data_IF_956519983240
#
_entry.id   IF_956519983240
#
_cell.length_a   1.000
_cell.length_b   1.000
_cell.length_c   1.000
_cell.angle_alpha   90.00
_cell.angle_beta   90.00
_cell.angle_gamma   90.00
#
_symmetry.space_group_name_H-M   'P 1'
#
loop_
_entity.id
_entity.type
_entity.pdbx_description
1 polymer ?
#
# COMPACT_ATOMS: atom_id res chain seq x y z
N UNK A 1 11.75 8.16 28.46
CA UNK A 1 10.51 8.63 27.13
C UNK A 1 11.07 9.75 26.11
N UNK A 2 11.55 10.57 26.62
CA UNK A 2 11.72 11.94 25.64
C UNK A 2 13.12 11.29 24.88
N UNK A 3 14.19 10.48 24.90
CA UNK A 3 15.05 9.88 24.13
C UNK A 3 14.26 8.86 23.24
N UNK A 4 13.42 7.86 23.61
CA UNK A 4 12.98 7.25 22.66
C UNK A 4 12.04 7.55 21.62
N UNK A 5 11.18 8.49 22.30
CA UNK A 5 11.01 9.73 21.14
C UNK A 5 11.09 10.30 20.00
N UNK A 6 12.49 10.72 20.92
CA UNK A 6 13.39 11.45 19.75
C UNK A 6 13.95 10.54 18.65
N UNK A 7 14.06 9.16 18.96
CA UNK A 7 14.78 8.31 17.82
C UNK A 7 13.82 7.53 16.86
N UNK A 8 12.22 7.44 17.71
CA UNK A 8 11.47 7.19 16.72
C UNK A 8 10.98 8.04 15.95
N UNK A 9 11.19 9.23 16.24
CA UNK A 9 10.81 10.53 15.14
C UNK A 9 12.20 10.57 14.11
N UNK A 10 12.99 10.61 14.45
CA UNK A 10 14.50 10.51 13.70
C UNK A 10 14.30 9.30 12.59
N UNK A 11 14.26 8.04 13.58
CA UNK A 11 13.83 7.22 12.05
C UNK A 11 12.54 7.00 11.45
N UNK A 12 11.84 8.07 11.75
CA UNK A 12 10.33 8.01 10.54
C UNK A 12 10.78 8.67 9.67
N UNK A 13 11.20 10.02 10.31
CA UNK A 13 12.27 10.98 9.21
C UNK A 13 13.22 10.06 8.54
N UNK A 14 13.79 9.35 8.93
CA UNK A 14 14.98 8.98 7.48
C UNK A 14 14.44 8.28 6.60
N UNK A 15 13.53 7.43 6.99
CA UNK A 15 12.71 6.34 6.49
C UNK A 15 11.64 6.91 5.26
N UNK A 16 11.25 8.39 5.89
CA UNK A 16 10.42 9.16 4.89
C UNK A 16 11.05 9.90 3.43
N UNK A 17 12.74 10.49 4.19
CA UNK A 17 13.28 10.91 3.09
C UNK A 17 13.63 9.66 2.17
N UNK A 18 14.12 8.82 2.68
CA UNK A 18 14.38 7.32 1.89
C UNK A 18 13.42 7.05 1.20
N UNK A 19 12.25 6.98 1.41
CA UNK A 19 10.84 6.73 0.99
C UNK A 19 10.91 7.94 -0.36
N UNK A 20 11.29 9.22 -0.41
CA UNK A 20 11.07 10.29 -0.91
C UNK A 20 12.23 10.25 -2.08
N UNK A 21 13.57 9.61 -1.89
CA UNK A 21 14.80 9.71 -2.56
C UNK A 21 14.50 8.08 -3.31
N UNK A 22 13.74 7.46 -2.86
CA UNK A 22 13.47 6.12 -3.80
C UNK A 22 12.39 6.46 -5.10
N UNK A 23 11.26 7.03 -4.52
CA UNK A 23 10.11 7.75 -5.40
C UNK A 23 10.61 8.94 -6.20
N UNK A 24 11.86 9.39 -6.33
CA UNK A 24 12.55 10.45 -7.62
C UNK A 24 13.80 10.05 -8.03
N UNK A 25 13.82 8.17 -7.70
CA UNK A 25 14.57 7.62 -8.07
C UNK A 25 13.77 6.66 -9.24
N UNK A 26 12.77 6.21 -9.03
CA UNK A 26 11.47 5.88 -9.48
C UNK A 26 11.13 6.60 -10.66
N UNK A 27 10.68 7.56 -10.51
CA UNK A 27 10.21 8.52 -11.64
C UNK A 27 11.43 9.19 -12.79
N UNK A 28 12.62 9.06 -12.24
CA UNK A 28 13.94 9.30 -13.52
C UNK A 28 14.62 8.00 -13.91
N UNK A 29 13.96 6.81 -13.67
CA UNK A 29 14.73 5.65 -14.32
C UNK A 29 13.70 5.01 -15.34
N UNK A 30 14.55 5.03 -16.43
CA UNK A 30 14.08 4.59 -18.03
C UNK A 30 13.93 2.81 -17.92
N UNK A 31 14.86 2.31 -17.25
CA UNK A 31 14.78 0.76 -17.57
C UNK A 31 13.38 0.61 -16.49
N UNK A 32 12.98 -0.11 -17.15
CA UNK A 32 11.47 -0.68 -16.34
C UNK A 32 11.99 -1.93 -15.37
N UNK A 33 13.04 -2.66 -16.04
CA UNK A 33 13.05 -3.75 -14.62
C UNK A 33 13.99 -3.25 -13.06
N UNK A 34 14.24 -2.06 -13.79
CA UNK A 34 14.85 -0.93 -11.97
C UNK A 34 13.70 -0.14 -11.55
N UNK A 35 12.94 0.26 -12.42
CA UNK A 35 11.83 0.91 -11.88
C UNK A 35 11.12 -0.27 -10.82
N UNK A 36 10.73 -1.50 -11.39
CA UNK A 36 10.34 -2.82 -10.38
C UNK A 36 10.98 -3.30 -9.08
N UNK A 37 12.24 -2.79 -9.60
CA UNK A 37 13.08 -2.84 -7.95
C UNK A 37 12.82 -1.80 -7.21
N UNK A 38 12.97 -0.77 -7.58
CA UNK A 38 12.99 0.45 -6.90
C UNK A 38 11.32 0.22 -6.54
N UNK A 39 10.76 -0.04 -7.05
CA UNK A 39 8.99 -0.30 -6.05
C UNK A 39 9.27 -1.08 -5.58
N UNK A 40 9.73 -2.41 -5.36
CA UNK A 40 9.72 -2.88 -4.62
C UNK A 40 10.33 -2.53 -3.21
N UNK A 41 11.70 -2.10 -3.25
CA UNK A 41 12.43 -1.13 -2.02
C UNK A 41 11.62 -0.36 -1.39
N UNK A 42 10.46 0.55 -2.48
CA UNK A 42 9.30 1.53 -1.74
C UNK A 42 8.52 0.52 -0.69
N UNK A 43 8.06 -0.56 -1.26
CA UNK A 43 7.31 -1.19 -0.78
C UNK A 43 8.23 -2.06 0.69
N UNK A 44 9.09 -2.22 0.69
CA UNK A 44 9.61 -2.69 2.26
C UNK A 44 9.98 -1.79 3.02
N UNK A 45 10.60 -0.29 2.62
CA UNK A 45 10.37 0.92 3.25
C UNK A 45 9.20 1.86 4.34
N UNK A 46 8.20 1.11 3.19
CA UNK A 46 7.01 1.86 3.48
C UNK A 46 6.36 0.28 5.01
N UNK A 47 6.92 -0.87 4.56
CA UNK A 47 6.20 -2.07 5.29
C UNK A 47 6.86 -1.49 6.77
N UNK A 48 8.02 -0.97 6.82
CA UNK A 48 9.44 -0.71 8.06
C UNK A 48 8.57 0.36 8.61
N UNK A 49 7.91 1.68 7.54
CA UNK A 49 7.64 2.64 8.41
C UNK A 49 6.02 2.00 9.04
N UNK A 50 5.38 0.94 8.71
CA UNK A 50 4.45 0.46 9.31
C UNK A 50 4.81 -0.04 10.54
N UNK A 51 5.89 -1.17 10.50
CA UNK A 51 6.50 -1.42 11.95
C UNK A 51 6.61 -0.14 13.20
N UNK A 52 7.31 0.73 12.57
CA UNK A 52 7.53 2.02 13.35
C UNK A 52 6.27 2.64 13.89
N UNK A 53 5.29 2.31 13.05
CA UNK A 53 3.78 2.86 13.57
C UNK A 53 3.16 1.87 14.84
N UNK A 54 3.70 0.87 14.60
CA UNK A 54 3.14 -0.27 15.59
C UNK A 54 1.76 -0.75 14.94
N UNK A 55 1.92 -0.66 13.35
CA UNK A 55 0.62 -1.74 12.65
C UNK A 55 1.27 -2.93 11.98
N UNK A 56 1.71 -3.83 12.53
CA UNK A 56 2.51 -4.88 12.52
C UNK A 56 1.77 -5.59 11.29
N UNK A 57 0.26 -5.70 11.42
CA UNK A 57 -0.99 -6.75 10.75
C UNK A 57 -0.51 -5.83 9.31
N UNK A 58 -0.71 -4.39 9.26
CA UNK A 58 -0.55 -3.58 7.83
C UNK A 58 0.72 -4.15 7.31
N UNK A 59 2.03 -3.80 8.37
CA UNK A 59 3.16 -3.81 7.75
C UNK A 59 3.55 -5.02 6.67
N UNK A 60 3.16 -6.84 7.58
CA UNK A 60 2.83 -7.46 7.06
C UNK A 60 2.11 -8.16 5.74
N UNK A 61 1.16 -7.31 5.31
CA UNK A 61 0.33 -7.42 4.00
C UNK A 61 1.01 -6.30 3.13
N UNK A 62 1.74 -5.36 3.42
CA UNK A 62 2.55 -4.33 2.71
C UNK A 62 3.48 -4.80 2.04
N UNK A 63 4.44 -6.09 2.98
CA UNK A 63 5.61 -6.79 2.57
C UNK A 63 5.34 -7.57 1.53
N UNK A 64 4.07 -8.71 1.82
CA UNK A 64 3.64 -9.77 1.17
C UNK A 64 2.75 -9.40 -0.60
N UNK A 65 2.26 -8.10 -0.71
CA UNK A 65 1.65 -7.48 -1.40
C UNK A 65 2.25 -6.87 -2.56
N UNK A 66 2.65 -5.49 -2.06
CA UNK A 66 3.70 -4.90 -2.41
C UNK A 66 5.02 -5.20 -2.71
N UNK A 67 5.71 -5.74 -2.01
CA UNK A 67 6.97 -6.09 -2.39
C UNK A 67 7.04 -7.65 -2.75
N UNK A 68 6.24 -8.43 -2.56
CA UNK A 68 6.10 -9.95 -2.53
C UNK A 68 5.35 -9.71 -4.16
N UNK A 69 3.92 -9.83 -4.14
CA UNK A 69 3.41 -10.02 -4.94
C UNK A 69 3.06 -9.26 -6.48
N UNK A 70 3.04 -8.44 -6.19
CA UNK A 70 3.19 -6.86 -7.29
C UNK A 70 4.46 -6.81 -8.10
N UNK A 71 5.58 -7.58 -7.93
CA UNK A 71 7.21 -7.51 -7.90
C UNK A 71 7.08 -8.32 -9.17
N UNK A 72 6.47 -10.06 -8.43
CA UNK A 72 6.08 -11.35 -9.57
C UNK A 72 5.23 -10.39 -10.68
N UNK A 73 4.49 -10.27 -10.40
CA UNK A 73 3.43 -9.07 -11.55
C UNK A 73 4.14 -8.79 -12.42
N UNK A 74 4.84 -7.78 -11.95
CA UNK A 74 5.60 -6.32 -12.98
C UNK A 74 6.68 -7.30 -13.70
N UNK A 75 7.18 -8.24 -13.26
CA UNK A 75 8.02 -9.13 -13.69
C UNK A 75 7.46 -9.76 -15.00
N UNK A 76 6.48 -10.48 -14.56
CA UNK A 76 5.62 -11.36 -15.18
C UNK A 76 5.28 -10.39 -16.32
N UNK A 77 4.73 -9.37 -16.38
CA UNK A 77 4.25 -8.51 -17.33
C UNK A 77 5.59 -8.14 -18.09
N UNK A 78 7.02 -7.69 -17.54
CA UNK A 78 8.16 -7.05 -18.30
C UNK A 78 8.91 -7.88 -19.31
N UNK A 79 7.78 -9.81 -18.87
CA UNK A 79 8.86 -10.77 -19.50
C UNK A 79 7.41 -10.74 -20.96
N UNK A 80 6.43 -10.27 -20.94
CA UNK A 80 6.16 -10.45 -21.82
C UNK A 80 5.84 -8.73 -22.92
N UNK A 81 6.71 -7.38 -22.65
CA UNK A 81 6.61 -6.35 -23.02
C UNK A 81 7.95 -5.67 -23.23
N UNK A 82 8.43 -4.63 -23.50
CA UNK A 82 9.34 -4.15 -23.58
C UNK A 82 10.03 -4.06 -22.06
N UNK A 83 11.64 -3.71 -22.33
CA UNK A 83 11.99 -3.35 -20.55
C UNK A 83 12.31 -2.06 -20.37
N UNK A 84 12.06 -0.74 -21.70
CA UNK A 84 12.53 0.22 -21.53
C UNK A 84 11.29 1.24 -21.89
N UNK A 85 11.50 2.54 -21.08
CA UNK A 85 10.32 3.34 -21.45
C UNK A 85 10.59 3.96 -22.45
N UNK A 86 8.69 3.65 -22.85
CA UNK A 86 8.70 4.31 -24.76
C UNK A 86 9.10 5.98 -24.83
N UNK A 87 10.14 6.43 -25.63
CA UNK A 87 9.71 7.77 -25.93
C UNK A 87 8.89 8.79 -26.07
N UNK A 88 8.40 9.58 -24.59
CA UNK A 88 6.90 10.55 -25.21
C UNK A 88 6.51 11.43 -26.09
N UNK A 89 5.84 10.72 -27.05
CA UNK A 89 5.33 10.68 -28.07
C UNK A 89 4.75 12.40 -27.84
N UNK A 90 4.14 13.53 -26.79
CA UNK A 90 3.13 14.04 -26.73
C UNK A 90 3.91 15.05 -25.55
N UNK A 91 3.79 16.23 -25.14
CA UNK A 91 3.90 17.41 -24.07
C UNK A 91 2.94 16.83 -23.04
N UNK A 92 4.11 16.28 -21.90
CA UNK A 92 3.27 15.83 -20.97
C UNK A 92 2.36 16.64 -19.79
N UNK A 93 1.75 17.55 -20.49
CA UNK A 93 1.21 18.49 -19.45
C UNK A 93 -0.12 18.00 -18.51
N UNK A 94 -1.06 17.82 -19.84
CA UNK A 94 -2.49 17.01 -19.01
C UNK A 94 -2.10 15.76 -17.97
N UNK A 95 -1.15 14.96 -18.31
CA UNK A 95 -0.89 14.10 -17.20
C UNK A 95 -0.34 14.78 -15.66
N UNK A 96 0.42 15.84 -15.96
CA UNK A 96 1.30 16.19 -14.71
C UNK A 96 0.27 16.96 -14.11
N UNK A 97 -0.63 18.15 -15.20
CA UNK A 97 -1.71 18.98 -14.65
C UNK A 97 -3.04 18.15 -13.86
N UNK A 98 -3.21 16.84 -14.29
CA UNK A 98 -4.27 15.57 -13.43
C UNK A 98 -3.28 15.35 -12.00
N UNK A 99 -2.44 15.09 -12.31
CA UNK A 99 -1.39 14.62 -10.75
C UNK A 99 -1.49 15.66 -9.75
N UNK A 100 -1.10 16.85 -10.19
CA UNK A 100 -1.03 17.83 -9.49
C UNK A 100 -2.50 18.25 -8.80
N UNK A 101 -3.20 18.53 -9.72
CA UNK A 101 -4.54 18.49 -8.94
C UNK A 101 -5.10 17.16 -8.28
N UNK A 102 -4.95 16.23 -8.58
CA UNK A 102 -5.21 14.92 -7.50
C UNK A 102 -4.15 15.44 -6.25
N UNK A 103 -2.98 15.30 -6.24
CA UNK A 103 -2.56 15.69 -5.03
C UNK A 103 -2.86 16.88 -4.35
N UNK A 104 -2.99 18.28 -4.76
CA UNK A 104 -4.14 19.37 -4.33
C UNK A 104 -5.01 18.76 -3.76
N UNK A 105 -5.83 17.91 -4.07
CA UNK A 105 -7.20 17.76 -3.65
C UNK A 105 -7.08 16.50 -2.46
N UNK A 106 -5.84 15.91 -2.11
CA UNK A 106 -4.88 14.69 -1.28
C UNK A 106 -4.96 15.66 0.07
N UNK A 107 -3.94 16.94 -0.38
CA UNK A 107 -3.48 17.59 0.43
C UNK A 107 -4.31 18.70 1.07
N UNK A 108 -5.51 18.73 0.64
CA UNK A 108 -6.49 19.31 1.41
C UNK A 108 -7.11 18.63 2.25
N UNK A 109 -7.27 17.16 1.84
CA UNK A 109 -8.20 16.48 2.59
C UNK A 109 -7.43 16.36 3.50
N UNK A 110 -6.21 16.09 3.46
CA UNK A 110 -5.14 15.92 4.85
C UNK A 110 -5.29 17.41 5.80
N UNK A 111 -5.41 18.27 5.15
CA UNK A 111 -5.48 19.42 6.53
C UNK A 111 -7.07 19.85 7.19
N UNK A 112 -7.76 18.76 6.61
CA UNK A 112 -9.44 18.63 7.38
C UNK A 112 -8.83 17.39 8.58
N UNK A 113 -7.62 16.76 8.61
CA UNK A 113 -7.44 15.62 9.44
C UNK A 113 -7.29 16.31 10.94
N UNK A 114 -7.55 16.11 12.12
CA UNK A 114 -6.99 16.82 13.41
C UNK A 114 -5.63 16.09 13.32
N UNK A 115 -5.23 17.14 14.51
CA UNK A 115 -3.64 16.88 14.32
C UNK A 115 -3.18 15.41 14.60
N UNK A 116 -2.43 14.93 14.37
CA UNK A 116 -1.89 13.71 14.33
C UNK A 116 -1.88 13.66 15.87
N UNK A 117 -1.94 12.30 16.79
CA UNK A 117 -2.07 12.02 17.98
C UNK A 117 -2.80 12.79 19.04
N UNK A 118 -3.69 13.69 18.66
CA UNK A 118 -4.79 14.35 19.76
C UNK A 118 -5.64 13.18 20.71
N UNK A 119 -5.71 13.29 21.41
CA UNK A 119 -6.66 12.24 22.11
C UNK A 119 -7.83 12.51 22.00
N UNK A 120 -8.74 13.36 21.68
CA UNK A 120 -10.31 13.48 21.30
C UNK A 120 -10.58 13.10 19.73
N UNK A 121 -9.74 12.07 19.28
CA UNK A 121 -9.67 11.91 17.70
C UNK A 121 -10.84 10.66 18.27
N UNK A 122 -11.94 10.30 17.06
CA UNK A 122 -12.68 9.48 17.55
C UNK A 122 -12.35 7.83 17.45
N UNK A 123 -10.71 7.82 17.01
CA UNK A 123 -10.10 6.29 17.33
C UNK A 123 -9.36 6.09 18.32
N UNK A 124 -8.84 6.94 19.59
CA UNK A 124 -9.37 6.72 20.86
C UNK A 124 -10.51 6.65 21.74
N UNK A 125 -12.00 6.84 21.23
CA UNK A 125 -12.61 6.10 21.69
C UNK A 125 -13.17 5.18 21.33
N UNK A 126 -13.35 4.59 20.01
CA UNK A 126 -14.07 3.36 19.77
C UNK A 126 -12.80 2.57 19.26
N UNK A 127 -11.62 3.00 19.28
CA UNK A 127 -10.30 2.07 18.95
C UNK A 127 -10.39 1.56 20.71
N UNK A 128 -10.24 2.36 21.71
CA UNK A 128 -9.73 1.38 23.58
C UNK A 128 -10.67 1.07 23.68
N UNK A 129 -12.10 1.17 22.97
CA UNK A 129 -13.18 -0.11 23.51
C UNK A 129 -13.17 -1.49 22.74
N UNK A 130 -12.44 -1.54 21.58
CA UNK A 130 -12.06 -2.62 21.13
C UNK A 130 -10.70 -3.74 21.60
N UNK A 131 -10.02 -2.58 21.89
CA UNK A 131 -9.07 -3.02 23.39
C UNK A 131 -9.32 -3.91 24.11
N UNK A 132 -10.13 -3.56 25.19
CA UNK A 132 -10.90 -4.23 26.17
C UNK A 132 -11.76 -5.23 25.86
N UNK A 133 -12.62 -4.91 24.87
CA UNK A 133 -13.79 -6.10 24.52
C UNK A 133 -13.63 -6.90 23.46
N UNK A 134 -12.13 -6.78 22.85
CA UNK A 134 -12.15 -8.05 21.86
C UNK A 134 -12.05 -9.08 22.30
N UNK A 135 -10.92 -9.15 23.06
CA UNK A 135 -10.38 -10.77 23.82
C UNK A 135 -11.90 -11.36 24.73
N UNK A 136 -12.85 -10.92 25.41
CA UNK A 136 -13.84 -11.32 26.49
C UNK A 136 -15.25 -11.77 25.23
N UNK A 137 -15.26 -10.95 24.00
CA UNK A 137 -15.61 -11.54 23.07
C UNK A 137 -15.66 -12.07 21.80
N UNK A 138 -14.56 -12.42 21.47
CA UNK A 138 -13.96 -12.95 20.28
C UNK A 138 -12.94 -14.31 20.88
N UNK A 139 -12.69 -14.05 21.99
CA UNK A 139 -11.57 -15.23 21.89
C UNK A 139 -10.21 -15.15 21.39
N UNK A 140 -9.98 -13.97 20.63
CA UNK A 140 -8.74 -13.68 19.59
C UNK A 140 -7.98 -12.86 20.60
N UNK A 141 -6.59 -13.18 20.73
CA UNK A 141 -5.75 -12.39 21.51
C UNK A 141 -5.30 -11.22 19.72
N UNK A 142 -5.19 -11.55 18.79
CA UNK A 142 -4.86 -10.32 18.03
C UNK A 142 -5.94 -9.09 18.03
N UNK A 143 -6.32 -8.10 18.20
CA UNK A 143 -7.12 -7.03 18.03
C UNK A 143 -7.30 -6.23 17.12
N UNK A 144 -6.37 -6.42 15.53
CA UNK A 144 -6.72 -6.34 14.48
C UNK A 144 -7.67 -7.63 13.99
N UNK A 145 -6.87 -8.68 14.16
CA UNK A 145 -7.81 -9.63 13.67
C UNK A 145 -9.24 -10.13 14.00
N UNK A 146 -9.58 -9.26 15.53
CA UNK A 146 -10.68 -9.63 15.99
C UNK A 146 -11.53 -8.64 15.28
N UNK A 147 -10.91 -7.40 14.92
CA UNK A 147 -12.04 -6.44 14.58
C UNK A 147 -12.23 -7.02 13.01
N UNK A 148 -11.46 -7.02 12.07
CA UNK A 148 -11.50 -7.15 10.90
C UNK A 148 -12.77 -8.51 10.92
N UNK A 149 -12.36 -9.58 11.86
CA UNK A 149 -13.02 -11.03 10.97
C UNK A 149 -14.88 -10.46 12.08
N UNK A 150 -14.79 -10.24 13.32
CA UNK A 150 -16.17 -10.12 13.87
C UNK A 150 -16.72 -9.14 14.47
N UNK A 151 -16.13 -7.94 14.07
CA UNK A 151 -16.69 -6.40 14.68
C UNK A 151 -17.36 -5.71 13.12
N UNK A 152 -16.18 -6.10 11.90
CA UNK A 152 -16.18 -5.24 10.69
C UNK A 152 -16.01 -6.51 9.49
N UNK A 153 -16.70 -7.90 9.79
CA UNK A 153 -16.25 -9.06 8.53
C UNK A 153 -16.55 -8.77 7.69
N UNK A 154 -18.24 -8.05 7.70
CA UNK A 154 -18.87 -7.32 6.43
C UNK A 154 -17.91 -6.55 5.74
N UNK A 155 -17.24 -5.60 6.04
CA UNK A 155 -16.44 -4.84 5.17
C UNK A 155 -15.35 -5.94 4.18
N UNK A 156 -14.38 -6.37 5.29
CA UNK A 156 -13.82 -7.40 4.85
C UNK A 156 -14.16 -8.94 4.00
N UNK A 157 -15.64 -9.09 4.07
CA UNK A 157 -16.36 -10.37 2.95
C UNK A 157 -16.59 -9.85 1.61
N UNK A 158 -16.53 -8.08 2.00
CA UNK A 158 -16.89 -7.49 0.45
C UNK A 158 -15.15 -7.42 -0.13
N UNK A 159 -14.40 -6.83 0.53
CA UNK A 159 -12.89 -6.89 0.17
C UNK A 159 -12.33 -7.99 -0.66
N UNK A 160 -12.95 -9.47 0.32
CA UNK A 160 -12.45 -10.78 -0.35
C UNK A 160 -13.05 -11.10 -1.90
N UNK A 161 -14.50 -11.01 -1.76
CA UNK A 161 -15.29 -10.85 -2.59
C UNK A 161 -15.27 -10.29 -3.91
N UNK A 162 -14.12 -8.70 -3.84
CA UNK A 162 -13.64 -8.15 -4.56
C UNK A 162 -12.33 -8.92 -4.76
N UNK A 163 -11.58 -9.52 -4.33
CA UNK A 163 -10.37 -9.96 -4.84
C UNK A 163 -10.07 -10.99 -5.41
N UNK A 164 -11.28 -12.26 -5.17
CA UNK A 164 -11.57 -13.36 -5.52
C UNK A 164 -12.27 -12.85 -7.17
N UNK A 165 -13.16 -11.97 -7.09
CA UNK A 165 -13.95 -12.20 -8.29
C UNK A 165 -12.20 -11.46 -9.96
N UNK A 166 -11.78 -10.64 -9.38
CA UNK A 166 -9.98 -10.50 -9.76
C UNK A 166 -9.37 -11.38 -10.44
N UNK A 167 -9.30 -12.63 -9.12
CA UNK A 167 -8.34 -13.48 -9.33
C UNK A 167 -9.46 -14.72 -10.85
N UNK A 168 -10.51 -14.36 -10.48
CA UNK A 168 -11.69 -15.77 -11.72
C UNK A 168 -11.36 -14.79 -12.84
N UNK A 169 -11.14 -13.11 -12.85
CA UNK A 169 -11.25 -12.29 -14.32
C UNK A 169 -10.19 -12.59 -14.81
N UNK A 170 -9.03 -12.41 -14.05
CA UNK A 170 -7.55 -12.61 -14.32
C UNK A 170 -7.56 -14.64 -15.10
N UNK A 171 -8.45 -15.21 -14.33
CA UNK A 171 -7.76 -16.84 -15.16
C UNK A 171 -8.55 -17.11 -15.93
N UNK A 172 -9.92 -16.29 -16.01
CA UNK A 172 -10.66 -15.92 -17.49
C UNK A 172 -9.72 -15.33 -18.73
N UNK A 173 -9.77 -14.64 -18.59
CA UNK A 173 -8.53 -13.73 -19.68
C UNK A 173 -7.69 -14.75 -20.09
N UNK A 174 -7.03 -14.95 -19.37
CA UNK A 174 -5.67 -16.14 -19.47
C UNK A 174 -6.00 -17.40 -20.17
N UNK A 175 -7.47 -18.04 -19.54
CA UNK A 175 -7.53 -19.45 -20.55
C UNK A 175 -8.02 -18.57 -22.21
N UNK A 176 -8.54 -17.81 -21.94
CA UNK A 176 -8.94 -17.54 -23.49
C UNK A 176 -8.16 -17.25 -24.77
N UNK A 177 -6.73 -16.65 -24.09
CA UNK A 177 -5.62 -16.28 -25.08
C UNK A 177 -4.99 -17.80 -25.51
N UNK A 178 -5.35 -18.97 -24.51
CA UNK A 178 -4.58 -20.39 -24.92
C UNK A 178 -5.25 -20.71 -26.04
N UNK A 179 -6.55 -20.82 -25.84
CA UNK A 179 -7.44 -21.38 -27.44
C UNK A 179 -6.94 -20.54 -28.66
N UNK A 180 -6.62 -19.75 -28.65
CA UNK A 180 -7.04 -18.44 -30.03
C UNK A 180 -5.27 -18.95 -30.94
N UNK A 181 -4.40 -19.63 -30.21
CA UNK A 181 -2.76 -19.59 -30.97
C UNK A 181 -2.61 -21.23 -31.18
N UNK A 182 -3.91 -21.88 -31.33
CA UNK A 182 -3.54 -23.50 -31.58
C UNK A 182 -4.58 -23.76 -33.10
N UNK A 183 -3.34 -23.11 -34.25
CA UNK A 183 -3.46 -23.34 -35.63
C UNK A 183 -2.30 -22.97 -35.96
#
# INVERSE_FOLDING_TARGET
MTELATIETAVTIVLLLLLGAVTFGIVRVRGLFAAVVLLGVYSLLMATLFIVLDAVDVAMTEAAVGAGVSTVFFLGALWLTDTVEAPARQRQFMPLFVALVTAGALLWGVSDLPPFGSADQPIHREGADYLVRSLPETGIANVVSAVLASYRGFDTLGETTVVFTAGIAILALLKRRRGEGGN
#
